data_IF_969262885091
#
_entry.id   IF_969262885091
#
_cell.length_a   1.000
_cell.length_b   1.000
_cell.length_c   1.000
_cell.angle_alpha   90.00
_cell.angle_beta   90.00
_cell.angle_gamma   90.00
#
_symmetry.space_group_name_H-M   'P 1'
#
loop_
_entity.id
_entity.type
_entity.pdbx_description
1 polymer ?
#
# COMPACT_ATOMS: atom_id res chain seq x y z
N UNK A 1 -5.63 0.64 10.87
CA UNK A 1 -4.68 2.12 10.46
C UNK A 1 -5.84 2.67 9.06
N UNK A 2 -5.22 4.01 8.44
CA UNK A 2 -6.19 4.61 7.60
C UNK A 2 -5.37 4.00 6.05
N UNK A 3 -4.80 2.98 6.18
CA UNK A 3 -4.14 2.39 4.90
C UNK A 3 -5.74 2.41 3.66
N UNK A 4 -6.78 1.58 4.28
CA UNK A 4 -8.07 1.44 3.18
C UNK A 4 -8.05 2.94 2.64
N UNK A 5 -7.96 3.87 3.28
CA UNK A 5 -7.99 5.59 2.26
C UNK A 5 -6.86 5.49 1.41
N UNK A 6 -6.15 5.83 1.28
CA UNK A 6 -4.98 6.02 0.20
C UNK A 6 -4.96 4.54 -0.62
N UNK A 7 -5.03 3.17 -0.17
CA UNK A 7 -5.19 2.08 -1.17
C UNK A 7 -6.56 1.19 -1.71
N UNK A 8 -7.40 2.48 -1.72
CA UNK A 8 -8.43 1.96 -2.72
C UNK A 8 -8.77 2.48 -3.78
N UNK A 9 -9.30 2.40 -4.69
CA UNK A 9 -9.64 3.31 -5.72
C UNK A 9 -10.76 4.11 -5.80
N UNK A 10 -10.83 5.53 -6.49
CA UNK A 10 -12.09 5.84 -6.41
C UNK A 10 -12.68 5.41 -7.71
N UNK A 11 -14.08 5.26 -7.55
CA UNK A 11 -14.84 5.56 -8.75
C UNK A 11 -16.24 5.78 -8.76
N UNK A 12 -16.44 6.84 -9.71
CA UNK A 12 -17.67 7.68 -9.86
C UNK A 12 -17.65 8.92 -8.51
N UNK A 13 -16.45 9.39 -7.86
CA UNK A 13 -16.04 10.88 -6.78
C UNK A 13 -16.30 9.33 -5.60
N UNK A 14 -16.02 7.85 -5.54
CA UNK A 14 -16.48 7.63 -4.44
C UNK A 14 -15.63 6.09 -4.26
N UNK A 15 -15.06 6.11 -2.90
CA UNK A 15 -13.81 5.01 -2.96
C UNK A 15 -14.73 3.66 -2.97
N UNK A 16 -14.16 2.64 -3.91
CA UNK A 16 -14.83 1.19 -3.88
C UNK A 16 -14.60 0.14 -3.29
N UNK A 17 -15.04 0.79 -1.82
CA UNK A 17 -14.53 -0.53 -0.96
C UNK A 17 -15.40 -2.19 -0.73
N UNK A 18 -16.19 -1.89 -1.86
CA UNK A 18 -16.50 -3.33 -2.06
C UNK A 18 -15.99 -4.34 -2.40
N UNK A 19 -15.30 -3.83 -4.05
CA UNK A 19 -14.68 -4.66 -4.69
C UNK A 19 -13.11 -4.58 -4.94
N UNK A 20 -12.80 -3.35 -4.50
CA UNK A 20 -11.05 -2.94 -4.43
C UNK A 20 -10.79 -2.46 -3.47
N UNK A 21 -11.29 -2.88 -1.96
CA UNK A 21 -10.47 -2.31 -0.86
C UNK A 21 -9.19 -2.70 -0.88
N UNK A 22 -8.30 -1.84 -0.22
CA UNK A 22 -6.95 -2.29 -0.63
C UNK A 22 -5.99 -2.53 -1.58
N UNK A 23 -6.73 -2.52 -3.14
CA UNK A 23 -6.23 -2.86 -4.57
C UNK A 23 -5.38 -1.89 -5.32
N UNK A 24 -5.23 -0.85 -4.30
CA UNK A 24 -4.48 0.30 -4.58
C UNK A 24 -5.29 1.27 -5.71
N UNK A 25 -4.84 2.14 -6.61
CA UNK A 25 -5.27 2.50 -7.81
C UNK A 25 -5.84 4.22 -7.49
N UNK A 26 -6.10 4.61 -6.06
CA UNK A 26 -6.15 6.26 -5.68
C UNK A 26 -5.12 7.08 -6.46
N UNK A 27 -6.11 8.14 -7.62
CA UNK A 27 -5.04 9.08 -7.94
C UNK A 27 -4.71 10.00 -6.87
N UNK A 28 -3.59 10.87 -7.05
CA UNK A 28 -3.27 11.78 -5.96
C UNK A 28 -2.39 12.66 -7.24
N UNK A 29 -3.21 13.74 -7.29
CA UNK A 29 -2.59 14.91 -7.98
C UNK A 29 -1.76 15.64 -6.81
N UNK A 30 -0.01 15.93 -7.19
CA UNK A 30 0.55 16.49 -6.56
C UNK A 30 0.94 17.79 -7.46
N UNK A 31 0.56 17.74 -8.18
CA UNK A 31 0.48 19.30 -9.40
C UNK A 31 -0.37 19.10 -10.51
N UNK A 32 0.11 20.19 -11.22
CA UNK A 32 -0.79 20.11 -12.67
C UNK A 32 -0.66 18.92 -13.41
N UNK A 33 0.50 18.52 -14.12
CA UNK A 33 0.49 17.52 -14.41
C UNK A 33 1.20 16.55 -13.78
N UNK A 34 1.57 15.84 -12.78
CA UNK A 34 1.64 14.55 -11.56
C UNK A 34 0.69 14.18 -10.87
N UNK A 35 0.33 13.17 -11.20
CA UNK A 35 -0.20 11.77 -10.56
C UNK A 35 0.51 11.13 -9.91
N UNK A 36 0.37 11.27 -8.90
CA UNK A 36 0.92 9.61 -8.61
C UNK A 36 -0.42 8.44 -7.84
N UNK A 37 -0.38 7.51 -8.64
CA UNK A 37 -1.14 6.38 -8.38
C UNK A 37 -0.90 5.40 -7.42
N UNK A 38 -2.09 5.15 -6.44
CA UNK A 38 -1.24 4.32 -4.85
C UNK A 38 -1.20 2.77 -5.67
N UNK A 39 -0.44 1.69 -4.63
CA UNK A 39 -0.04 0.63 -4.81
C UNK A 39 -1.03 -0.26 -4.73
N UNK A 40 -1.35 -1.25 -4.68
CA UNK A 40 -1.66 -2.86 -4.54
C UNK A 40 -1.23 -3.25 -3.29
N UNK A 41 -1.99 -3.28 -2.12
CA UNK A 41 -1.84 -3.79 -0.95
C UNK A 41 -2.34 -4.84 -0.40
N UNK A 42 -2.94 -5.16 -1.62
CA UNK A 42 -3.87 -7.06 -1.07
C UNK A 42 -2.38 -8.26 -1.30
N UNK A 43 -3.49 -9.54 -0.82
CA UNK A 43 -2.62 -10.26 -0.84
C UNK A 43 -2.30 -11.03 -2.26
N UNK A 44 -2.57 -10.44 -3.40
CA UNK A 44 -2.44 -10.48 -4.96
C UNK A 44 -1.11 -10.89 -5.00
N UNK A 45 -0.76 -12.26 -5.95
CA UNK A 45 0.32 -12.30 -6.20
C UNK A 45 1.42 -11.23 -7.14
N UNK A 46 -0.04 -11.19 -8.07
CA UNK A 46 1.03 -10.44 -9.05
C UNK A 46 0.96 -9.05 -9.27
N UNK A 47 0.14 -8.62 -8.75
CA UNK A 47 -0.25 -7.47 -8.80
C UNK A 47 -0.42 -6.65 -6.87
N UNK A 48 -0.33 -7.17 -6.47
CA UNK A 48 0.13 -6.90 -4.68
C UNK A 48 1.18 -7.48 -4.35
N UNK A 49 0.94 -7.36 -2.59
CA UNK A 49 2.13 -7.64 -1.70
C UNK A 49 2.17 -9.12 -1.65
N UNK A 50 1.51 -10.41 -2.12
CA UNK A 50 1.40 -11.77 -1.65
C UNK A 50 2.20 -12.42 -2.23
N UNK A 51 3.27 -11.85 -2.82
CA UNK A 51 4.35 -12.81 -2.74
C UNK A 51 5.80 -11.99 -2.10
N UNK A 52 5.43 -11.11 -1.55
CA UNK A 52 6.60 -10.12 -0.71
C UNK A 52 6.75 -10.78 0.80
N UNK A 53 8.09 -11.25 1.06
CA UNK A 53 7.85 -11.64 2.76
C UNK A 53 7.66 -10.65 3.56
N UNK A 54 7.64 -10.71 5.19
CA UNK A 54 7.25 -9.85 6.15
C UNK A 54 8.34 -9.05 6.27
N UNK A 55 9.68 -9.80 6.51
CA UNK A 55 10.86 -8.65 6.57
C UNK A 55 10.64 -7.64 5.41
N UNK A 56 10.68 -8.19 3.67
CA UNK A 56 10.25 -6.97 2.75
C UNK A 56 9.22 -5.90 2.77
N UNK A 57 7.70 -6.86 3.96
CA UNK A 57 6.39 -5.43 4.06
C UNK A 57 7.41 -4.15 5.12
N UNK A 58 7.77 -5.12 6.26
CA UNK A 58 8.76 -4.02 7.12
C UNK A 58 9.84 -3.26 7.01
N UNK A 59 10.36 -3.75 5.69
CA UNK A 59 11.49 -2.63 5.50
C UNK A 59 10.53 -1.73 4.15
N UNK A 60 9.57 -1.95 3.81
CA UNK A 60 8.55 -1.08 3.06
C UNK A 60 8.26 -0.29 3.79
N UNK A 61 7.70 -0.62 4.76
CA UNK A 61 7.32 0.09 6.00
C UNK A 61 7.43 1.25 6.35
N UNK A 62 9.02 0.77 6.91
CA UNK A 62 10.05 1.36 7.84
C UNK A 62 11.43 2.17 7.28
N UNK A 63 11.45 2.04 5.88
CA UNK A 63 12.35 2.19 4.99
C UNK A 63 12.09 3.03 3.82
N UNK A 64 10.71 2.72 3.53
CA UNK A 64 10.10 3.08 2.19
C UNK A 64 11.38 2.16 1.16
N UNK A 65 11.43 1.06 0.84
CA UNK A 65 11.68 0.29 0.24
C UNK A 65 11.31 -0.84 -0.49
N UNK A 66 11.27 -1.03 -1.77
CA UNK A 66 10.37 -2.22 -2.36
C UNK A 66 11.39 -3.52 -2.59
N UNK A 67 10.47 -4.52 -2.54
CA UNK A 67 12.00 -5.74 -2.50
C UNK A 67 12.91 -5.76 -4.14
N UNK A 68 12.40 -4.87 -4.77
CA UNK A 68 13.18 -4.82 -6.28
C UNK A 68 14.09 -3.46 -6.35
N UNK A 69 14.38 -3.01 -4.63
CA UNK A 69 15.22 -1.85 -4.78
C UNK A 69 14.49 -0.67 -4.53
N UNK A 70 13.83 -0.69 -5.40
CA UNK A 70 13.00 0.77 -5.72
C UNK A 70 12.25 1.47 -4.34
N UNK A 71 12.73 2.67 -4.72
CA UNK A 71 12.29 3.79 -3.38
C UNK A 71 10.17 4.29 -3.04
N UNK A 72 9.51 3.92 -2.00
CA UNK A 72 8.52 4.53 -2.09
C UNK A 72 8.27 6.06 -1.95
N UNK A 73 7.57 6.36 -3.16
CA UNK A 73 7.30 8.23 -2.88
C UNK A 73 7.02 8.73 -0.98
N UNK A 74 7.68 9.69 -0.98
CA UNK A 74 7.22 9.83 0.88
C UNK A 74 6.23 10.36 1.43
N UNK A 75 5.28 10.89 0.22
CA UNK A 75 3.95 10.22 0.79
C UNK A 75 3.57 9.24 1.46
N UNK A 76 4.04 8.27 1.05
CA UNK A 76 3.42 6.93 2.14
C UNK A 76 4.54 7.72 3.27
N UNK A 77 3.83 7.63 4.68
CA UNK A 77 4.91 7.48 6.26
C UNK A 77 5.73 6.70 6.18
N UNK A 78 6.34 6.51 5.52
CA UNK A 78 7.51 5.15 5.97
C UNK A 78 8.44 5.82 7.02
N UNK A 79 8.63 7.30 6.99
CA UNK A 79 9.43 8.37 8.86
C UNK A 79 8.48 8.47 9.87
N UNK A 80 7.22 7.95 9.93
CA UNK A 80 6.25 7.97 10.97
C UNK A 80 6.49 6.23 11.46
N UNK A 81 6.25 5.23 10.29
CA UNK A 81 6.21 4.03 10.78
C UNK A 81 7.75 3.52 11.28
N UNK A 82 8.57 4.22 10.94
CA UNK A 82 10.14 3.57 11.40
C UNK A 82 10.38 4.10 12.96
N UNK A 83 9.49 5.12 14.00
CA UNK A 83 9.31 5.35 14.85
C UNK A 83 8.32 4.88 15.51
N UNK A 84 7.64 3.65 15.03
CA UNK A 84 6.69 2.81 15.61
C UNK A 84 7.76 1.89 16.20
N UNK A 85 7.34 1.25 17.61
CA UNK A 85 7.81 -0.26 17.93
C UNK A 85 7.57 -1.24 17.06
N UNK A 86 8.35 -1.89 17.19
CA UNK A 86 8.59 -3.31 16.21
C UNK A 86 7.01 -4.29 16.53
N UNK A 87 6.81 -4.39 17.65
CA UNK A 87 5.62 -5.16 17.59
C UNK A 87 4.17 -4.59 17.18
N UNK A 88 3.80 -3.28 17.26
CA UNK A 88 3.00 -2.61 16.53
C UNK A 88 3.43 -2.78 14.38
N UNK A 89 4.39 -2.85 13.91
CA UNK A 89 4.79 -3.23 12.93
C UNK A 89 4.43 -4.47 12.49
N UNK A 90 4.73 -5.53 13.30
CA UNK A 90 4.48 -6.76 13.13
C UNK A 90 3.38 -7.00 13.17
N UNK A 91 2.25 -6.03 13.96
CA UNK A 91 0.67 -6.16 13.88
C UNK A 91 0.04 -5.79 12.20
N UNK A 92 0.50 -4.41 11.81
CA UNK A 92 0.47 -3.97 10.74
C UNK A 92 0.66 -5.42 9.31
N UNK A 93 1.58 -5.75 9.67
CA UNK A 93 1.78 -7.05 8.60
C UNK A 93 1.45 -7.85 9.05
N UNK A 94 0.34 -8.19 10.03
CA UNK A 94 -0.46 -9.53 10.27
C UNK A 94 -1.52 -8.88 9.60
N UNK A 95 -1.77 -7.80 9.62
CA UNK A 95 -3.79 -7.10 9.34
C UNK A 95 -3.26 -7.17 7.76
N UNK A 96 -2.12 -6.92 6.87
CA UNK A 96 -1.77 -6.62 5.80
C UNK A 96 -2.15 -7.87 5.42
N UNK A 97 -1.52 -9.25 5.63
CA UNK A 97 -1.84 -10.74 5.52
C UNK A 97 -3.33 -11.52 5.82
N UNK A 98 -4.35 -10.52 6.38
CA UNK A 98 -5.80 -10.62 6.11
C UNK A 98 -6.34 -10.67 5.37
N UNK A 99 -5.89 -9.26 4.37
CA UNK A 99 -6.49 -8.65 3.33
C UNK A 99 -6.76 -9.77 2.40
N UNK A 100 -7.74 -9.61 1.62
CA UNK A 100 -8.02 -10.63 0.51
C UNK A 100 -7.45 -9.99 -0.56
N UNK A 101 -7.15 -11.07 -1.44
CA UNK A 101 -6.25 -10.38 -2.95
C UNK A 101 -7.51 -10.03 -3.94
N UNK A 102 -7.15 -9.00 -4.14
CA UNK A 102 -7.65 -8.78 -5.51
C UNK A 102 -6.95 -8.25 -6.71
N UNK A 103 -6.94 -9.23 -7.46
CA UNK A 103 -5.90 -8.67 -8.85
C UNK A 103 -6.59 -7.12 -9.66
N UNK A 104 -5.27 -6.58 -9.58
CA UNK A 104 -5.54 -5.04 -9.82
C UNK A 104 -4.13 -4.03 -10.30
N UNK A 105 -3.70 -4.28 -11.80
CA UNK A 105 -2.47 -3.77 -12.03
C UNK A 105 -2.94 -2.44 -12.41
N UNK A 106 -1.81 -1.35 -10.90
CA UNK A 106 -2.18 -0.04 -11.24
C UNK A 106 -0.64 0.61 -11.80
N UNK A 107 -1.17 1.50 -12.78
CA UNK A 107 -0.11 1.85 -13.73
C UNK A 107 0.02 3.63 -13.55
#
# INVERSE_FOLDING_TARGET
GHCIECHTPMEQGRFDFENKAYAGGLHLPLGPEMILITANITQDKATGIGAWTDAEIVTALTKGVRPDGGKLHPIMPYGFYANMNMADIEALVAFLRTVKPVANVVK
#
